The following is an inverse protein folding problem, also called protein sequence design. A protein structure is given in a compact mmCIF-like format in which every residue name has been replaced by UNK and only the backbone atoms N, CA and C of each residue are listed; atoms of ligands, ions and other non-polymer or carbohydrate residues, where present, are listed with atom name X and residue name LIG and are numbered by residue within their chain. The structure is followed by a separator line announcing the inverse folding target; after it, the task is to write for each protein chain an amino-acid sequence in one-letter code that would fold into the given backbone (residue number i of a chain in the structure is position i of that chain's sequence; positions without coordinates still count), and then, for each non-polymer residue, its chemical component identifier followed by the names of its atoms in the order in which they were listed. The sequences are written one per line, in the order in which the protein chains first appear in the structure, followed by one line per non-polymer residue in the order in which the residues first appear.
data_IF_888316373129
#
_entry.id   IF_888316373129
#
_cell.length_a   1.000
_cell.length_b   1.000
_cell.length_c   1.000
_cell.angle_alpha   90.00
_cell.angle_beta   90.00
_cell.angle_gamma   90.00
#
_symmetry.space_group_name_H-M   'P 1'
#
loop_
_entity.id
_entity.type
_entity.pdbx_description
1 polymer ?
#
# COMPACT_ATOMS: atom_id res chain seq x y z
N UNK A 1 64.76 -24.43 16.70
CA UNK A 1 63.53 -23.59 16.41
C UNK A 1 62.43 -23.69 16.04
N UNK A 2 61.13 -24.11 16.03
CA UNK A 2 60.36 -23.47 15.34
C UNK A 2 58.97 -23.36 15.53
N UNK A 3 58.59 -22.05 15.16
CA UNK A 3 57.72 -21.40 15.92
C UNK A 3 56.08 -22.16 15.59
N UNK A 4 55.40 -21.83 16.16
CA UNK A 4 53.36 -21.79 16.17
C UNK A 4 53.10 -20.73 16.82
N UNK A 5 52.13 -20.13 15.82
CA UNK A 5 51.58 -18.76 16.41
C UNK A 5 50.22 -19.34 16.80
N UNK A 6 49.74 -18.89 18.06
CA UNK A 6 48.19 -18.83 18.86
C UNK A 6 47.81 -17.73 18.07
N UNK A 7 46.96 -18.54 17.26
CA UNK A 7 45.91 -17.37 16.47
C UNK A 7 44.71 -17.03 17.82
N UNK A 8 44.76 -15.71 17.52
CA UNK A 8 43.46 -14.92 18.08
C UNK A 8 42.37 -14.84 17.74
N UNK A 9 41.17 -15.22 18.87
CA UNK A 9 40.34 -15.28 18.33
C UNK A 9 39.46 -13.84 18.82
N UNK A 10 38.22 -13.44 17.80
CA UNK A 10 37.80 -12.15 18.12
C UNK A 10 36.84 -11.86 19.32
N UNK A 11 36.72 -10.72 19.50
CA UNK A 11 35.26 -10.72 20.64
C UNK A 11 34.01 -10.39 19.48
N UNK A 12 33.53 -10.75 19.93
CA UNK A 12 32.08 -11.07 19.69
C UNK A 12 31.57 -9.59 19.82
N UNK A 13 31.22 -8.80 18.91
CA UNK A 13 30.84 -7.42 19.16
C UNK A 13 29.56 -7.51 19.58
N UNK A 14 29.02 -7.33 20.93
CA UNK A 14 28.01 -6.87 21.54
C UNK A 14 26.56 -6.52 20.53
N UNK A 15 26.11 -6.60 19.96
CA UNK A 15 24.69 -6.31 19.21
C UNK A 15 24.41 -5.07 20.25
N UNK A 16 24.68 -3.79 20.48
CA UNK A 16 24.04 -2.51 20.39
C UNK A 16 22.87 -2.68 19.81
N UNK A 17 21.69 -3.54 20.43
CA UNK A 17 19.84 -2.98 20.03
C UNK A 17 19.60 -1.19 20.32
N UNK A 18 19.76 -0.53 19.32
CA UNK A 18 19.23 0.72 19.78
C UNK A 18 18.19 0.78 20.38
N UNK A 19 18.01 1.02 21.41
CA UNK A 19 16.47 1.73 22.27
C UNK A 19 15.94 2.42 21.31
N UNK A 20 14.99 1.51 20.43
CA UNK A 20 13.90 1.81 19.70
C UNK A 20 13.19 2.96 20.40
N UNK A 21 13.54 4.39 20.41
CA UNK A 21 12.05 5.39 20.74
C UNK A 21 11.43 4.71 20.23
N UNK A 22 9.78 4.28 20.20
CA UNK A 22 8.49 4.17 19.62
C UNK A 22 8.72 5.25 18.50
N UNK A 23 9.10 4.65 17.26
CA UNK A 23 8.56 5.41 15.83
C UNK A 23 6.81 5.20 16.26
N UNK A 24 6.02 6.51 16.51
CA UNK A 24 5.06 6.43 16.22
C UNK A 24 4.72 6.31 14.30
N UNK A 25 4.68 4.90 14.35
CA UNK A 25 4.31 4.54 13.27
C UNK A 25 2.66 5.09 12.57
N UNK A 26 3.42 6.20 11.99
CA UNK A 26 2.12 7.08 11.37
C UNK A 26 0.55 6.28 10.78
N UNK A 27 -0.47 6.32 11.66
CA UNK A 27 -1.66 5.74 12.05
C UNK A 27 -1.76 5.05 10.06
N UNK A 28 -1.56 5.82 9.23
CA UNK A 28 -1.38 5.59 7.45
C UNK A 28 -1.35 4.00 7.79
N UNK A 29 0.19 4.06 8.03
CA UNK A 29 0.89 2.84 7.67
C UNK A 29 0.46 1.62 8.63
N UNK A 30 -0.48 1.64 9.87
CA UNK A 30 -1.12 0.72 10.32
C UNK A 30 -2.26 0.45 9.85
N UNK A 31 -3.41 1.51 9.03
CA UNK A 31 -4.56 1.55 8.36
C UNK A 31 -3.97 0.41 6.92
N UNK A 32 -3.00 0.63 6.57
CA UNK A 32 -2.46 -0.24 5.43
C UNK A 32 -2.23 -1.72 5.61
N UNK A 33 -1.78 -1.70 7.08
CA UNK A 33 -1.74 -3.36 7.28
C UNK A 33 -2.98 -3.84 7.91
N UNK A 34 -4.13 -2.94 8.47
CA UNK A 34 -5.04 -3.28 9.01
C UNK A 34 -6.09 -3.84 7.55
N UNK A 35 -6.46 -3.30 6.71
CA UNK A 35 -7.14 -3.18 5.50
C UNK A 35 -6.77 -4.73 4.87
N UNK A 36 -6.90 -5.84 5.74
CA UNK A 36 -6.68 -7.21 5.17
C UNK A 36 -8.25 -7.82 3.75
N UNK A 37 -8.84 -6.92 3.87
CA UNK A 37 -10.30 -7.01 2.98
C UNK A 37 -9.91 -6.73 1.66
N UNK A 38 -10.83 -7.59 0.61
CA UNK A 38 -10.35 -7.53 -0.74
C UNK A 38 -11.48 -6.02 -1.06
N UNK A 39 -11.59 -5.07 -2.01
CA UNK A 39 -11.64 -3.78 -2.35
C UNK A 39 -11.34 -3.93 -3.52
N UNK A 40 -12.69 -2.90 -4.12
CA UNK A 40 -12.03 -2.35 -5.56
C UNK A 40 -11.53 -0.80 -5.37
N UNK A 41 -9.93 -0.37 -5.84
CA UNK A 41 -9.72 0.63 -5.42
C UNK A 41 -9.38 1.18 -7.15
N UNK A 42 -10.28 1.01 -8.15
CA UNK A 42 -10.23 1.64 -9.74
C UNK A 42 -10.95 0.84 -10.36
N UNK A 43 -12.22 1.99 -11.28
CA UNK A 43 -13.32 1.39 -12.18
C UNK A 43 -12.50 2.00 -13.70
N UNK A 44 -11.94 0.88 -14.56
CA UNK A 44 -11.55 1.44 -15.39
C UNK A 44 -12.61 1.07 -16.41
N UNK A 45 -13.22 1.91 -17.56
CA UNK A 45 -14.11 1.76 -18.69
C UNK A 45 -13.39 1.56 -20.29
N UNK A 46 -13.33 0.17 -20.65
CA UNK A 46 -12.67 0.72 -22.16
C UNK A 46 -13.97 0.57 -23.05
N UNK A 47 -14.93 0.86 -23.26
CA UNK A 47 -16.10 0.67 -23.79
C UNK A 47 -17.40 0.57 -23.72
N UNK A 48 -17.61 1.03 -22.17
CA UNK A 48 -18.82 0.43 -21.49
C UNK A 48 -20.08 2.03 -21.63
N UNK A 49 -20.90 1.50 -22.48
CA UNK A 49 -21.95 2.78 -22.78
C UNK A 49 -21.21 3.75 -23.01
N UNK A 50 -21.42 4.85 -23.51
CA UNK A 50 -20.92 6.31 -23.54
C UNK A 50 -19.40 6.54 -23.05
N UNK A 51 -18.91 5.96 -21.89
CA UNK A 51 -17.60 5.43 -21.71
C UNK A 51 -16.65 5.13 -22.37
N UNK A 52 -15.33 6.36 -22.57
CA UNK A 52 -14.34 5.55 -23.34
C UNK A 52 -12.96 6.01 -22.63
N UNK A 53 -12.17 4.45 -22.83
CA UNK A 53 -10.91 4.46 -22.17
C UNK A 53 -11.05 5.25 -20.34
N UNK A 54 -11.98 5.14 -19.75
CA UNK A 54 -12.36 6.15 -18.40
C UNK A 54 -11.25 5.47 -17.54
N UNK A 55 -11.07 5.87 -16.75
CA UNK A 55 -10.39 4.76 -15.55
C UNK A 55 -11.21 6.16 -14.09
N UNK A 56 -11.30 5.52 -13.08
CA UNK A 56 -11.69 6.20 -11.88
C UNK A 56 -10.98 5.24 -10.97
N UNK A 57 -10.21 6.42 -10.07
CA UNK A 57 -9.55 6.06 -8.84
C UNK A 57 -10.39 5.87 -7.53
N UNK A 58 -10.29 4.58 -6.66
CA UNK A 58 -11.75 4.48 -5.63
C UNK A 58 -10.94 4.06 -4.48
N UNK A 59 -11.12 4.99 -3.70
CA UNK A 59 -10.65 5.15 -2.19
C UNK A 59 -12.08 4.87 -1.21
N UNK A 60 -11.24 5.07 0.10
CA UNK A 60 -12.30 4.82 1.13
C UNK A 60 -13.93 4.82 1.17
N UNK A 61 -14.13 6.38 0.45
CA UNK A 61 -15.68 6.81 0.08
C UNK A 61 -14.91 7.67 -1.63
N UNK A 62 -15.50 7.24 -2.67
CA UNK A 62 -15.68 8.39 -3.75
C UNK A 62 -17.06 8.71 -4.25
N UNK A 63 -17.15 9.98 -4.00
CA UNK A 63 -18.38 10.58 -5.30
C UNK A 63 -18.37 11.07 -6.39
N UNK A 64 -19.18 10.43 -7.32
CA UNK A 64 -19.41 10.90 -8.36
C UNK A 64 -20.70 11.72 -8.68
N UNK A 65 -19.89 13.20 -9.21
CA UNK A 65 -20.80 14.01 -8.95
C UNK A 65 -20.97 14.69 -10.45
N UNK A 66 -21.60 15.83 -10.62
CA UNK A 66 -22.22 16.32 -12.15
C UNK A 66 -23.56 16.54 -12.60
N UNK A 67 -23.72 17.17 -13.42
CA UNK A 67 -25.12 17.66 -14.01
C UNK A 67 -26.09 16.27 -14.28
N UNK A 68 -27.36 16.43 -14.76
CA UNK A 68 -27.85 14.77 -14.93
C UNK A 68 -27.66 14.22 -16.23
N UNK A 69 -27.59 13.03 -16.80
CA UNK A 69 -27.25 12.30 -17.94
C UNK A 69 -25.93 11.99 -18.54
N UNK A 70 -24.88 12.89 -17.46
CA UNK A 70 -23.29 12.40 -17.47
C UNK A 70 -22.99 11.66 -17.70
N UNK A 71 -23.78 10.11 -17.15
CA UNK A 71 -23.63 8.81 -17.18
C UNK A 71 -22.74 8.12 -16.04
N UNK A 72 -22.89 9.11 -14.75
CA UNK A 72 -22.50 8.59 -13.38
C UNK A 72 -23.15 7.04 -12.77
N UNK A 73 -24.40 7.12 -12.43
CA UNK A 73 -25.36 5.76 -12.61
C UNK A 73 -24.64 4.87 -13.57
N UNK A 74 -24.83 5.23 -15.26
CA UNK A 74 -24.23 4.08 -16.15
C UNK A 74 -22.73 3.87 -15.51
N UNK A 75 -21.63 4.96 -14.88
CA UNK A 75 -20.56 4.11 -14.80
C UNK A 75 -20.55 3.38 -13.47
N UNK A 76 -21.04 3.42 -12.42
CA UNK A 76 -21.59 2.77 -11.44
C UNK A 76 -21.86 1.49 -11.54
N UNK A 77 -23.23 1.32 -12.61
CA UNK A 77 -23.64 -0.09 -12.69
C UNK A 77 -22.83 -0.94 -13.73
N UNK A 78 -21.55 -0.32 -14.21
CA UNK A 78 -20.47 -1.02 -14.31
C UNK A 78 -19.93 -2.49 -13.36
N UNK A 79 -20.34 -1.94 -12.10
CA UNK A 79 -20.15 -3.04 -10.63
C UNK A 79 -20.60 -4.25 -10.69
N UNK A 80 -21.99 -4.15 -11.58
CA UNK A 80 -23.28 -5.31 -10.92
C UNK A 80 -22.61 -6.30 -12.44
#
# INVERSE_FOLDING_TARGET
MSVTSLSAVPPVAASVVPSAEPAVLPDRALDALSDVRARITELRLSAFAGHRRAAFPLGAVTLFAGPSGTGKSTALAAFE
#
